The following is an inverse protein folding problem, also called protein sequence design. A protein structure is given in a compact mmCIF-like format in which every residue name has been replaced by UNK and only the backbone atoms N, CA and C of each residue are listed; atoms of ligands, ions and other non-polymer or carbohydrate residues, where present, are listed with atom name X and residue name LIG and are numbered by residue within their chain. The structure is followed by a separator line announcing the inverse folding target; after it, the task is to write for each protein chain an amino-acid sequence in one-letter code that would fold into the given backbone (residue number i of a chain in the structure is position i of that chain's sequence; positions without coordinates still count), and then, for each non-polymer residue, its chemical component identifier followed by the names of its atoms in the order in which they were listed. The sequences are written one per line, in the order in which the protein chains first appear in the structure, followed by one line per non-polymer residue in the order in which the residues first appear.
data_IF_635797650441
#
_entry.id   IF_635797650441
#
_cell.length_a   1.000
_cell.length_b   1.000
_cell.length_c   1.000
_cell.angle_alpha   90.00
_cell.angle_beta   90.00
_cell.angle_gamma   90.00
#
_symmetry.space_group_name_H-M   'P 1'
#
loop_
_entity.id
_entity.type
_entity.pdbx_description
1 polymer ?
#
# COMPACT_ATOMS: atom_id res chain seq x y z
N UNK A 1 2.86 28.83 15.89
CA UNK A 1 3.79 27.52 14.93
C UNK A 1 3.20 26.60 14.66
N UNK A 2 2.44 26.98 13.49
CA UNK A 2 1.68 25.95 13.23
C UNK A 2 2.53 24.75 12.60
N UNK A 3 2.52 23.45 13.44
CA UNK A 3 3.74 22.49 12.61
C UNK A 3 2.81 22.19 11.29
N UNK A 4 4.19 22.24 10.45
CA UNK A 4 3.96 22.00 8.93
C UNK A 4 3.55 20.34 8.97
N UNK A 5 1.68 20.47 9.28
CA UNK A 5 1.32 18.61 8.87
C UNK A 5 1.83 18.61 6.81
N UNK A 6 3.14 17.99 7.28
CA UNK A 6 2.72 17.27 5.41
C UNK A 6 1.90 16.39 5.09
N UNK A 7 1.63 17.35 4.15
CA UNK A 7 0.57 16.48 3.60
C UNK A 7 0.59 15.03 3.00
N UNK A 8 1.48 14.36 3.48
CA UNK A 8 2.45 13.19 2.84
C UNK A 8 2.68 12.30 3.89
N UNK A 9 2.41 10.71 3.77
CA UNK A 9 2.34 9.71 4.80
C UNK A 9 3.25 8.61 4.38
N UNK A 10 3.72 8.22 5.16
CA UNK A 10 4.64 6.58 4.95
C UNK A 10 4.56 5.50 5.20
N UNK A 11 3.70 4.36 4.86
CA UNK A 11 3.57 3.23 6.14
C UNK A 11 4.78 1.91 5.37
N UNK A 12 5.38 1.50 6.21
CA UNK A 12 5.77 0.09 6.19
C UNK A 12 4.83 -0.98 6.29
N UNK A 13 5.05 -1.88 4.99
CA UNK A 13 4.15 -3.59 4.81
C UNK A 13 5.24 -4.78 4.90
N UNK A 14 5.80 -5.22 5.92
CA UNK A 14 6.24 -6.72 5.67
C UNK A 14 5.62 -7.63 5.09
N UNK A 15 6.77 -8.20 4.39
CA UNK A 15 6.69 -9.56 3.60
C UNK A 15 6.17 -10.47 4.41
N UNK A 16 5.50 -11.59 4.37
CA UNK A 16 4.02 -12.51 5.00
C UNK A 16 4.51 -13.45 4.23
N UNK A 17 4.04 -15.30 5.12
CA UNK A 17 3.99 -16.28 4.64
C UNK A 17 3.24 -16.77 5.40
N UNK A 18 1.97 -17.28 4.29
CA UNK A 18 0.70 -17.75 4.39
C UNK A 18 0.93 -19.64 4.47
N UNK A 19 -0.40 -20.06 5.12
CA UNK A 19 -0.55 -21.43 5.41
C UNK A 19 0.64 -22.14 5.99
N UNK A 20 1.55 -22.03 6.41
CA UNK A 20 2.51 -22.80 7.34
C UNK A 20 2.49 -23.97 7.73
N UNK A 21 2.37 -24.90 6.24
CA UNK A 21 2.10 -26.23 6.36
C UNK A 21 0.49 -26.75 6.55
N UNK A 22 0.38 -27.62 7.65
CA UNK A 22 -0.89 -27.74 7.65
C UNK A 22 -2.10 -27.25 8.26
N UNK A 23 -1.59 -25.75 8.17
CA UNK A 23 -2.10 -24.21 8.79
C UNK A 23 -3.00 -23.69 7.52
N UNK A 24 -3.26 -24.60 5.77
CA UNK A 24 -3.91 -23.57 5.10
C UNK A 24 -5.38 -22.43 5.23
N UNK A 25 -4.53 -21.48 4.81
CA UNK A 25 -6.08 -20.24 5.19
C UNK A 25 -6.11 -19.52 6.38
N UNK A 26 -5.38 -20.43 7.71
CA UNK A 26 -5.38 -20.18 8.87
C UNK A 26 -4.60 -19.25 9.50
N UNK A 27 -2.71 -20.08 9.05
CA UNK A 27 -2.04 -19.59 9.54
C UNK A 27 -1.11 -18.96 8.82
N UNK A 28 -0.45 -17.39 9.30
CA UNK A 28 0.26 -16.95 8.67
C UNK A 28 1.37 -16.09 9.55
N UNK A 29 2.66 -15.81 9.25
CA UNK A 29 3.39 -15.01 9.95
C UNK A 29 4.45 -13.99 9.08
N UNK A 30 4.83 -12.34 10.19
CA UNK A 30 5.55 -11.41 8.89
C UNK A 30 6.70 -12.32 9.03
N UNK A 31 7.59 -11.53 8.24
CA UNK A 31 8.86 -11.65 7.90
C UNK A 31 9.62 -10.24 8.21
N UNK A 32 10.80 -10.35 9.01
CA UNK A 32 11.97 -8.89 8.84
C UNK A 32 12.79 -8.84 7.80
N UNK A 33 12.65 -7.72 7.31
CA UNK A 33 13.63 -7.15 6.20
C UNK A 33 12.62 -7.14 4.87
N UNK A 34 11.91 -7.94 4.54
CA UNK A 34 11.76 -7.91 3.21
C UNK A 34 10.14 -7.18 3.40
N UNK A 35 9.80 -6.51 2.73
CA UNK A 35 8.22 -5.73 2.53
C UNK A 35 8.46 -4.36 1.50
N UNK A 36 6.98 -3.78 1.79
CA UNK A 36 6.59 -2.91 0.93
C UNK A 36 6.74 -1.36 1.57
N UNK A 37 7.02 -0.22 0.78
CA UNK A 37 6.61 0.78 1.56
C UNK A 37 5.72 1.48 0.45
N UNK A 38 4.38 2.30 1.01
CA UNK A 38 3.21 2.99 0.57
C UNK A 38 3.49 4.08 0.81
N UNK A 39 3.76 5.17 0.01
CA UNK A 39 4.14 6.81 0.07
C UNK A 39 2.49 7.24 -0.58
N UNK A 40 1.84 7.92 0.39
CA UNK A 40 0.79 8.48 -0.04
C UNK A 40 1.17 10.54 -0.28
N UNK A 41 -0.13 11.44 -0.72
CA UNK A 41 0.51 12.37 -0.71
C UNK A 41 -1.21 12.91 -0.85
N UNK A 42 -1.85 13.85 0.20
CA UNK A 42 -3.44 14.38 -0.56
C UNK A 42 -3.15 15.64 -1.32
N UNK A 43 -3.92 15.39 -2.47
CA UNK A 43 -3.75 16.20 -3.63
C UNK A 43 -5.51 16.87 -3.69
N UNK A 44 -6.11 18.09 -4.15
CA UNK A 44 -7.21 18.29 -4.20
C UNK A 44 -8.04 17.79 -4.80
N UNK A 45 -7.72 16.80 -5.76
CA UNK A 45 -8.93 16.60 -6.69
C UNK A 45 -9.11 15.06 -5.89
N UNK A 46 -10.47 14.97 -6.05
CA UNK A 46 -11.27 13.87 -5.13
C UNK A 46 -10.77 12.52 -6.00
N UNK A 47 -9.72 11.96 -6.52
CA UNK A 47 -9.30 11.17 -7.13
C UNK A 47 -8.57 10.39 -6.60
N UNK A 48 -7.66 9.13 -6.73
CA UNK A 48 -6.66 8.09 -6.37
C UNK A 48 -6.10 8.35 -7.73
N UNK A 49 -4.65 8.51 -7.61
CA UNK A 49 -3.65 8.50 -8.78
C UNK A 49 -2.58 7.65 -8.30
N UNK A 50 -1.91 6.41 -8.93
CA UNK A 50 -0.57 6.14 -8.70
C UNK A 50 0.61 7.18 -9.28
N UNK A 51 1.39 7.25 -9.14
CA UNK A 51 2.02 8.20 -9.37
C UNK A 51 3.39 7.64 -9.65
N UNK A 52 3.57 6.48 -9.08
CA UNK A 52 4.72 6.05 -9.21
C UNK A 52 4.87 4.45 -8.42
N UNK A 53 5.64 3.56 -9.14
CA UNK A 53 5.85 2.03 -8.73
C UNK A 53 7.41 1.96 -8.48
N UNK A 54 7.99 1.70 -7.96
CA UNK A 54 9.79 1.37 -7.80
C UNK A 54 9.78 0.37 -7.12
N UNK A 55 11.05 -0.63 -7.14
CA UNK A 55 11.93 -1.61 -6.43
C UNK A 55 11.91 -2.34 -7.38
N UNK A 56 11.50 -4.13 -7.23
CA UNK A 56 11.66 -5.11 -7.91
C UNK A 56 10.91 -5.27 -8.99
N UNK A 57 9.74 -4.55 -8.85
CA UNK A 57 8.70 -5.22 -9.76
C UNK A 57 7.99 -4.01 -10.08
N UNK A 58 8.23 -3.38 -11.45
CA UNK A 58 7.84 -2.27 -11.64
C UNK A 58 6.76 -1.56 -12.72
N UNK A 59 5.99 -3.06 -13.44
CA UNK A 59 4.79 -2.85 -14.47
C UNK A 59 3.95 -3.50 -13.74
N UNK A 60 3.60 -2.79 -12.66
CA UNK A 60 1.81 -3.05 -11.86
C UNK A 60 1.27 -2.03 -12.41
N UNK A 61 -0.26 -2.98 -12.61
CA UNK A 61 -1.20 -1.68 -13.15
C UNK A 61 -1.06 -0.48 -12.44
N UNK A 62 -1.22 0.92 -13.02
CA UNK A 62 -1.04 2.36 -12.70
C UNK A 62 -2.51 3.00 -12.66
N UNK A 63 -3.84 2.37 -13.43
CA UNK A 63 -5.26 2.31 -13.19
C UNK A 63 -5.58 2.19 -11.83
N UNK A 64 -5.70 3.09 -10.90
CA UNK A 64 -6.06 3.19 -9.78
C UNK A 64 -7.05 2.30 -9.25
N UNK A 65 -8.01 1.55 -9.88
CA UNK A 65 -8.92 0.56 -9.97
C UNK A 65 -8.28 -0.81 -10.25
N UNK A 66 -7.62 -0.83 -10.68
CA UNK A 66 -6.94 -2.40 -11.53
C UNK A 66 -5.31 -2.20 -10.34
N UNK A 67 -5.32 -1.68 -9.32
CA UNK A 67 -4.24 -1.45 -8.32
C UNK A 67 -4.09 -1.84 -7.35
N UNK A 68 -4.22 -2.68 -6.41
CA UNK A 68 -4.61 -3.39 -5.31
C UNK A 68 -4.55 -1.98 -4.07
N UNK A 69 -3.10 -1.22 -4.13
CA UNK A 69 -3.00 0.25 -3.12
C UNK A 69 -4.09 0.89 -3.66
N UNK A 70 -4.19 1.30 -4.37
CA UNK A 70 -5.08 2.34 -5.31
C UNK A 70 -6.82 2.07 -4.82
N UNK A 71 -7.30 0.36 -4.80
CA UNK A 71 -8.48 0.06 -4.77
C UNK A 71 -8.52 0.38 -3.44
N UNK A 72 -7.32 0.07 -2.16
CA UNK A 72 -7.32 0.37 -0.68
C UNK A 72 -7.49 1.52 -0.40
N UNK A 73 -7.45 2.87 -1.61
CA UNK A 73 -7.58 3.99 -1.45
C UNK A 73 -8.91 4.81 -1.60
N UNK A 74 -9.46 3.69 -2.45
CA UNK A 74 -10.86 4.04 -2.86
C UNK A 74 -11.67 4.22 -2.00
N UNK A 75 -11.78 2.54 -1.81
CA UNK A 75 -12.79 2.01 -0.98
C UNK A 75 -11.97 2.62 0.49
N UNK A 76 -10.84 3.69 1.15
CA UNK A 76 -11.32 4.52 2.25
C UNK A 76 -11.64 5.46 2.18
N UNK A 77 -11.87 6.33 1.28
CA UNK A 77 -12.71 7.51 0.98
C UNK A 77 -14.21 7.10 0.60
N UNK A 78 -14.64 6.12 0.38
CA UNK A 78 -15.63 5.71 0.25
C UNK A 78 -16.58 5.54 1.53
N UNK A 79 -15.76 5.01 2.49
CA UNK A 79 -16.35 4.42 4.00
C UNK A 79 -16.34 6.07 4.75
#
# INVERSE_FOLDING_TARGET
MSADITNEACAWAPASVGNIGVGFDLLGHSLDGAGDRARVRRIDEPVVRIDGIDGCVTDLPREAAANTAGQALIALREA
#
